data_IF_747422020540
#
_entry.id   IF_747422020540
#
_cell.length_a   1.000
_cell.length_b   1.000
_cell.length_c   1.000
_cell.angle_alpha   90.00
_cell.angle_beta   90.00
_cell.angle_gamma   90.00
#
_symmetry.space_group_name_H-M   'P 1'
#
loop_
_entity.id
_entity.type
_entity.pdbx_description
1 polymer ?
#
# COMPACT_ATOMS: atom_id res chain seq x y z
N UNK A 1 7.45 -7.76 -7.12
CA UNK A 1 7.98 -7.49 -5.84
C UNK A 1 9.13 -6.10 -5.27
N UNK A 2 8.59 -5.95 -4.78
CA UNK A 2 9.68 -4.70 -4.38
C UNK A 2 10.47 -5.36 -2.76
N UNK A 3 9.88 -6.14 -2.28
CA UNK A 3 10.53 -6.56 -1.14
C UNK A 3 11.57 -7.85 -1.51
N UNK A 4 12.51 -8.02 -0.41
CA UNK A 4 13.51 -8.98 -0.96
C UNK A 4 14.67 -8.51 -1.71
N UNK A 5 14.98 -7.53 -2.50
CA UNK A 5 15.57 -6.98 -3.43
C UNK A 5 16.57 -5.68 -2.93
N UNK A 6 17.65 -5.68 -3.54
CA UNK A 6 19.04 -4.61 -3.00
C UNK A 6 18.00 -3.36 -3.60
N UNK A 7 17.63 -2.17 -2.50
CA UNK A 7 16.91 -1.04 -3.02
C UNK A 7 17.38 -0.03 -3.94
N UNK A 8 19.09 0.16 -4.13
CA UNK A 8 19.56 0.62 -4.99
C UNK A 8 19.45 -0.27 -6.25
N UNK A 9 19.72 -0.99 -6.47
CA UNK A 9 19.39 -2.00 -7.89
C UNK A 9 17.68 -1.68 -8.21
N UNK A 10 17.01 -2.05 -7.81
CA UNK A 10 15.11 -1.48 -7.49
C UNK A 10 15.27 0.07 -8.34
N UNK A 11 15.88 0.93 -7.56
CA UNK A 11 16.13 2.49 -8.12
C UNK A 11 16.24 2.49 -9.10
N UNK A 12 17.24 1.88 -9.87
CA UNK A 12 18.33 1.55 -11.33
C UNK A 12 17.26 0.85 -12.31
N UNK A 13 16.79 -0.27 -11.94
CA UNK A 13 15.99 -0.84 -12.77
C UNK A 13 14.53 -0.28 -13.38
N UNK A 14 14.03 0.74 -12.09
CA UNK A 14 12.84 1.35 -12.71
C UNK A 14 13.19 2.95 -12.93
N UNK A 15 14.86 3.51 -12.93
CA UNK A 15 15.14 4.44 -13.53
C UNK A 15 13.80 5.15 -14.65
N UNK A 16 13.96 4.47 -15.52
CA UNK A 16 12.78 4.83 -17.07
C UNK A 16 11.37 5.42 -16.16
N UNK A 17 10.76 4.29 -15.36
CA UNK A 17 9.29 4.54 -14.94
C UNK A 17 9.26 5.88 -14.09
N UNK A 18 10.90 6.27 -13.13
CA UNK A 18 11.02 7.20 -12.67
C UNK A 18 10.93 9.00 -13.45
N UNK A 19 11.53 8.60 -14.48
CA UNK A 19 11.49 9.55 -15.26
C UNK A 19 10.19 9.68 -16.47
N UNK A 20 9.38 8.80 -16.77
CA UNK A 20 8.00 9.25 -17.23
C UNK A 20 7.08 9.84 -15.79
N UNK A 21 7.37 9.13 -14.58
CA UNK A 21 6.67 9.96 -13.70
C UNK A 21 6.74 11.85 -13.65
N UNK A 22 8.25 11.81 -13.50
CA UNK A 22 9.06 13.31 -13.99
C UNK A 22 8.54 14.27 -14.81
N UNK A 23 8.08 13.31 -16.50
CA UNK A 23 8.12 13.91 -17.47
C UNK A 23 6.95 14.23 -17.34
N UNK A 24 5.85 13.62 -16.53
CA UNK A 24 4.01 13.67 -16.77
C UNK A 24 3.68 14.72 -15.75
N UNK A 25 4.73 15.25 -14.92
CA UNK A 25 4.62 16.07 -14.02
C UNK A 25 4.90 17.74 -14.19
N UNK A 26 5.51 17.87 -15.64
CA UNK A 26 5.31 19.15 -16.81
C UNK A 26 4.26 19.61 -16.71
N UNK A 27 3.12 18.61 -16.39
CA UNK A 27 1.81 18.93 -16.75
C UNK A 27 0.49 18.57 -15.95
N UNK A 28 1.26 17.96 -15.31
CA UNK A 28 0.07 16.56 -14.32
C UNK A 28 0.45 16.96 -13.09
N UNK A 29 -0.69 16.93 -11.56
CA UNK A 29 0.27 16.68 -10.53
C UNK A 29 0.66 15.08 -10.14
N UNK A 30 2.14 14.73 -9.57
CA UNK A 30 1.70 13.48 -9.36
C UNK A 30 2.31 13.20 -8.23
N UNK A 31 1.67 12.54 -7.41
CA UNK A 31 1.58 12.28 -5.75
C UNK A 31 2.09 10.55 -6.08
N UNK A 32 3.27 10.16 -5.52
CA UNK A 32 3.93 8.40 -5.35
C UNK A 32 3.06 8.59 -3.69
N UNK A 33 1.99 7.34 -3.52
CA UNK A 33 1.78 6.74 -2.06
C UNK A 33 1.95 5.32 -1.97
N UNK A 34 3.37 5.52 -0.76
CA UNK A 34 4.16 4.10 -1.00
C UNK A 34 3.52 3.15 -0.07
N UNK A 35 3.52 1.88 -0.61
CA UNK A 35 3.07 0.52 0.04
C UNK A 35 3.76 -0.18 0.64
N UNK A 36 2.89 -1.01 0.99
CA UNK A 36 3.97 -1.91 1.99
C UNK A 36 5.02 -3.12 1.52
N UNK A 37 5.17 -2.60 0.35
CA UNK A 37 6.21 -3.03 -0.46
C UNK A 37 7.68 -1.95 -1.44
N UNK A 38 7.79 -1.19 -0.85
CA UNK A 38 8.13 0.19 -1.26
C UNK A 38 8.70 1.10 -0.30
N UNK A 39 8.85 0.58 1.22
CA UNK A 39 9.39 1.52 2.06
C UNK A 39 10.30 2.18 2.06
N UNK A 40 11.62 1.89 1.05
CA UNK A 40 12.46 2.31 0.82
C UNK A 40 12.42 3.61 -0.03
N UNK A 41 11.28 3.59 -0.35
CA UNK A 41 11.09 5.67 -1.30
C UNK A 41 10.89 6.35 -0.35
N UNK A 42 10.57 5.76 0.72
CA UNK A 42 10.65 6.88 2.05
C UNK A 42 11.95 7.32 2.58
N UNK A 43 12.52 6.14 2.46
CA UNK A 43 14.15 6.89 3.19
C UNK A 43 15.09 7.72 1.83
N UNK A 44 14.47 7.27 0.90
CA UNK A 44 15.20 8.38 -0.09
C UNK A 44 14.40 9.67 -1.28
N UNK A 45 12.95 9.66 0.01
CA UNK A 45 12.25 10.64 -0.91
C UNK A 45 12.79 12.03 -0.95
N UNK A 46 13.52 12.26 -0.48
CA UNK A 46 14.00 13.66 -0.58
C UNK A 46 15.33 13.87 -1.78
N UNK A 47 15.84 12.75 -2.35
CA UNK A 47 16.28 12.59 -3.18
C UNK A 47 15.75 11.81 -4.53
N UNK A 48 14.76 11.14 -4.70
CA UNK A 48 13.70 11.23 -5.49
C UNK A 48 12.97 12.96 -5.82
N UNK A 49 12.51 13.25 -4.83
CA UNK A 49 12.58 15.00 -4.92
C UNK A 49 13.01 15.69 -5.71
N UNK A 50 14.20 15.70 -4.87
CA UNK A 50 15.30 16.38 -5.96
C UNK A 50 15.55 15.84 -7.40
N UNK A 51 15.67 14.61 -7.83
CA UNK A 51 16.41 14.51 -8.90
C UNK A 51 15.13 14.44 -10.09
N UNK A 52 13.48 13.98 -9.61
CA UNK A 52 12.34 13.93 -10.29
C UNK A 52 11.07 14.40 -10.33
N UNK A 53 11.67 15.29 -9.15
CA UNK A 53 10.40 16.52 -8.66
C UNK A 53 9.27 15.32 -7.84
N UNK A 54 9.38 14.38 -7.61
CA UNK A 54 7.89 13.31 -7.54
C UNK A 54 8.51 13.58 -6.03
N UNK A 55 6.51 13.99 -5.52
CA UNK A 55 6.36 14.16 -4.25
C UNK A 55 5.48 12.97 -3.61
N UNK A 56 6.64 12.02 -2.84
CA UNK A 56 6.82 10.49 -1.60
C UNK A 56 5.93 10.54 -0.57
N UNK A 57 4.83 10.03 -0.25
CA UNK A 57 4.29 9.99 1.18
C UNK A 57 3.61 8.34 1.65
N UNK A 58 3.87 8.73 2.90
CA UNK A 58 2.91 7.57 3.07
C UNK A 58 1.02 7.80 2.88
N UNK A 59 0.66 8.73 2.40
CA UNK A 59 -0.67 8.92 2.22
C UNK A 59 -0.36 10.36 1.44
N UNK A 60 -2.15 10.76 0.96
CA UNK A 60 -2.16 11.96 0.51
C UNK A 60 -3.28 12.97 0.80
N UNK A 61 -3.60 14.32 0.85
CA UNK A 61 -4.93 14.23 1.12
C UNK A 61 -4.78 15.47 -0.09
N UNK A 62 -6.26 15.53 -0.99
CA UNK A 62 -6.26 15.73 -2.48
C UNK A 62 -7.48 16.43 -2.50
N UNK A 63 -7.61 17.98 -2.63
CA UNK A 63 -9.07 18.61 -2.31
C UNK A 63 -8.94 18.79 -4.17
N UNK A 64 -10.09 18.27 -4.38
CA UNK A 64 -10.77 18.45 -6.04
C UNK A 64 -12.16 18.77 -5.99
N UNK A 65 -12.41 19.81 -6.66
CA UNK A 65 -13.94 20.43 -6.84
C UNK A 65 -14.15 20.81 -5.27
N UNK A 66 -15.45 20.48 -4.76
CA UNK A 66 -15.85 20.87 -3.12
C UNK A 66 -15.96 19.51 -2.30
N UNK A 67 -14.22 18.47 -2.86
CA UNK A 67 -14.58 17.26 -1.88
C UNK A 67 -12.84 16.97 -1.83
N UNK A 68 -12.84 16.32 -0.70
CA UNK A 68 -11.78 16.30 -0.56
C UNK A 68 -11.15 13.97 -0.49
N UNK A 69 -10.31 14.15 -0.59
CA UNK A 69 -9.99 12.82 -1.26
C UNK A 69 -8.50 12.00 -0.52
N UNK A 70 -8.90 11.25 0.23
CA UNK A 70 -7.76 10.63 1.11
C UNK A 70 -7.25 9.47 0.55
N UNK A 71 -6.02 9.29 0.37
CA UNK A 71 -5.30 8.14 -0.50
C UNK A 71 -4.37 7.60 0.18
N UNK A 72 -4.57 6.36 0.41
CA UNK A 72 -3.63 5.19 1.49
C UNK A 72 -3.43 4.30 0.98
N UNK A 73 -2.36 3.62 1.07
CA UNK A 73 -2.21 2.01 0.33
C UNK A 73 -3.21 0.94 1.31
N UNK A 74 -3.54 0.96 1.95
CA UNK A 74 -4.85 0.05 2.57
C UNK A 74 -3.97 -0.69 3.47
N UNK A 75 -2.69 -1.46 3.50
CA UNK A 75 -2.50 -2.43 4.35
C UNK A 75 -2.52 -1.76 6.21
N UNK A 76 -2.68 -0.57 6.13
CA UNK A 76 -2.73 0.54 7.61
C UNK A 76 -4.40 -0.24 8.50
N UNK A 77 -5.48 -0.44 7.26
CA UNK A 77 -6.40 -1.10 7.64
C UNK A 77 -6.23 -2.68 7.83
N UNK A 78 -5.60 -3.20 7.30
CA UNK A 78 -5.48 -4.96 7.77
C UNK A 78 -4.38 -5.44 9.05
N UNK A 79 -3.72 -4.14 9.71
CA UNK A 79 -3.04 -4.54 10.53
C UNK A 79 -3.14 -3.17 11.75
N UNK A 80 -4.58 -2.80 12.01
CA UNK A 80 -4.59 -1.86 12.69
C UNK A 80 -3.83 -1.95 14.19
N UNK A 81 -4.00 -3.18 14.85
CA UNK A 81 -3.81 -3.24 16.18
C UNK A 81 -1.66 -3.33 16.02
N UNK A 82 -1.29 -3.38 15.14
CA UNK A 82 -0.35 -4.15 15.19
C UNK A 82 0.48 -2.93 14.11
N UNK A 83 -0.31 -1.87 13.76
CA UNK A 83 0.41 -1.41 12.15
C UNK A 83 2.37 -1.19 12.58
N UNK A 84 2.64 -0.31 13.36
CA UNK A 84 3.96 0.19 13.41
C UNK A 84 4.90 -1.33 13.70
N UNK A 85 4.40 -2.20 14.38
CA UNK A 85 5.40 -3.52 14.04
C UNK A 85 5.29 -4.26 12.31
N UNK A 86 4.32 -4.33 11.86
CA UNK A 86 4.03 -4.56 10.85
C UNK A 86 5.06 -3.68 9.89
N UNK A 87 4.49 -2.51 9.99
CA UNK A 87 5.66 -1.40 8.85
C UNK A 87 7.19 -1.47 9.43
N UNK A 88 7.47 -1.75 10.79
CA UNK A 88 8.81 -2.00 10.64
C UNK A 88 9.64 -3.16 9.97
N UNK A 89 8.63 -4.66 9.99
CA UNK A 89 8.84 -5.65 9.22
C UNK A 89 8.93 -5.57 7.43
N UNK A 90 7.75 -4.64 7.26
CA UNK A 90 7.72 -4.46 6.35
C UNK A 90 8.83 -3.97 5.65
N UNK A 91 9.50 -2.68 6.15
CA UNK A 91 10.47 -2.08 5.91
C UNK A 91 11.65 -2.68 5.76
N UNK A 92 12.07 -3.14 7.16
CA UNK A 92 12.97 -4.24 6.98
C UNK A 92 13.38 -5.39 5.34
N UNK A 93 12.34 -5.67 5.50
CA UNK A 93 12.09 -6.19 4.23
C UNK A 93 12.28 -5.88 2.49
N UNK A 94 12.41 -4.22 2.60
CA UNK A 94 12.37 -3.65 1.52
C UNK A 94 14.01 -3.45 1.67
N UNK A 95 14.45 -3.45 2.62
CA UNK A 95 16.00 -2.96 3.21
C UNK A 95 16.82 -4.62 2.98
N UNK A 96 16.01 -5.49 2.90
CA UNK A 96 16.77 -7.01 2.80
C UNK A 96 17.52 -7.26 1.61
N UNK A 97 18.63 -7.81 1.61
CA UNK A 97 19.17 -8.24 0.43
C UNK A 97 18.41 -9.67 0.13
N UNK A 98 18.40 -9.87 -1.81
CA UNK A 98 18.02 -11.03 -2.20
C UNK A 98 17.99 -12.69 -2.08
N UNK A 99 19.11 -12.71 -1.26
CA UNK A 99 19.50 -14.43 -0.60
C UNK A 99 18.59 -13.87 1.18
N UNK A 100 19.03 -12.65 1.91
CA UNK A 100 18.30 -13.17 3.38
C UNK A 100 16.80 -13.13 3.31
N UNK A 101 16.32 -12.84 2.20
CA UNK A 101 14.39 -12.56 2.17
C UNK A 101 13.90 -13.78 2.12
N UNK A 102 14.43 -14.56 1.23
CA UNK A 102 13.91 -15.94 0.96
C UNK A 102 13.71 -17.39 1.00
N UNK A 103 14.53 -17.06 2.53
CA UNK A 103 14.32 -18.56 3.27
C UNK A 103 13.43 -18.47 4.45
N UNK A 104 12.84 -19.26 5.27
CA UNK A 104 12.09 -19.36 6.39
C UNK A 104 12.62 -18.84 7.45
N UNK A 105 14.00 -18.97 7.88
CA UNK A 105 14.72 -18.85 8.65
C UNK A 105 15.23 -17.50 8.58
N UNK A 106 15.51 -17.05 7.68
CA UNK A 106 15.41 -15.44 7.32
C UNK A 106 14.45 -14.70 7.83
N UNK A 107 13.33 -14.97 7.27
CA UNK A 107 11.63 -14.50 7.30
C UNK A 107 12.08 -14.34 9.30
N UNK A 108 12.20 -15.79 9.79
CA UNK A 108 12.37 -15.97 11.14
C UNK A 108 13.29 -14.84 12.05
N UNK A 109 14.49 -14.68 11.58
CA UNK A 109 15.65 -13.89 11.69
C UNK A 109 14.96 -12.40 12.12
N UNK A 110 14.54 -11.87 11.06
CA UNK A 110 13.84 -10.75 10.70
C UNK A 110 12.50 -10.22 11.73
N UNK A 111 11.80 -11.12 12.19
CA UNK A 111 10.63 -11.39 12.99
C UNK A 111 11.15 -11.08 13.87
N UNK A 112 12.15 -12.11 14.50
CA UNK A 112 13.12 -11.65 16.02
C UNK A 112 13.64 -10.24 16.72
N UNK A 113 13.64 -9.79 14.89
CA UNK A 113 14.89 -8.75 15.33
C UNK A 113 13.82 -7.02 15.47
N UNK A 114 12.61 -7.08 14.95
CA UNK A 114 11.43 -6.39 15.27
C UNK A 114 10.68 -6.77 16.57
N UNK A 115 11.09 -7.90 17.10
CA UNK A 115 10.27 -8.25 18.17
C UNK A 115 10.73 -8.89 19.21
N UNK A 116 12.25 -8.37 19.93
CA UNK A 116 12.97 -9.01 20.78
C UNK A 116 12.10 -9.28 22.49
N UNK A 117 11.21 -8.01 22.74
CA UNK A 117 10.70 -7.87 23.63
C UNK A 117 9.07 -8.16 24.02
N UNK A 118 8.72 -9.22 22.85
CA UNK A 118 7.34 -10.01 23.22
C UNK A 118 8.03 -11.53 23.86
N UNK A 119 6.59 -11.32 24.25
CA UNK A 119 5.97 -12.81 25.41
C UNK A 119 5.64 -13.78 24.36
N UNK A 120 5.75 -15.18 24.79
CA UNK A 120 5.63 -16.13 23.67
C UNK A 120 4.30 -16.30 23.49
N UNK A 121 3.36 -16.08 24.22
CA UNK A 121 1.82 -16.40 23.28
C UNK A 121 1.53 -15.04 22.27
N UNK A 122 1.74 -14.45 22.41
CA UNK A 122 2.32 -13.00 21.52
C UNK A 122 2.86 -12.89 20.40
N UNK A 123 4.05 -13.44 20.61
CA UNK A 123 4.72 -14.50 19.58
C UNK A 123 4.24 -15.17 18.34
N UNK A 124 3.95 -15.75 18.91
CA UNK A 124 2.91 -17.15 18.41
C UNK A 124 1.75 -16.13 17.28
N UNK A 125 0.44 -15.42 17.86
CA UNK A 125 0.38 -14.78 16.96
C UNK A 125 0.45 -14.41 16.42
N UNK A 126 1.88 -13.57 16.67
CA UNK A 126 2.07 -12.28 15.68
C UNK A 126 3.04 -12.64 14.40
N UNK A 127 3.41 -13.95 15.04
CA UNK A 127 4.72 -14.87 14.32
C UNK A 127 3.63 -15.23 12.60
N UNK A 128 2.16 -15.88 13.05
CA UNK A 128 1.54 -16.92 12.30
C UNK A 128 1.13 -15.28 10.56
N UNK A 129 0.83 -14.15 11.64
CA UNK A 129 0.14 -12.80 11.00
C UNK A 129 1.34 -12.39 9.92
N UNK A 130 1.91 -12.51 10.52
CA UNK A 130 3.37 -11.70 9.39
C UNK A 130 3.90 -12.96 8.52
N UNK A 131 3.79 -14.62 9.11
CA UNK A 131 4.49 -14.87 7.85
C UNK A 131 3.03 -15.28 6.93
N UNK A 132 2.24 -15.24 6.89
CA UNK A 132 0.82 -15.04 6.15
C UNK A 132 1.08 -13.25 5.46
N UNK A 133 1.26 -12.31 5.73
CA UNK A 133 1.60 -11.41 4.97
C UNK A 133 2.21 -10.93 4.62
N UNK A 134 3.11 -12.12 3.70
CA UNK A 134 4.09 -12.46 2.80
C UNK A 134 3.71 -13.07 1.61
N UNK A 135 2.37 -13.53 2.17
CA UNK A 135 1.52 -14.42 0.66
C UNK A 135 0.85 -12.71 -0.10
N UNK A 136 0.61 -13.34 -1.15
CA UNK A 136 -0.33 -12.34 -1.89
C UNK A 136 -1.47 -12.47 -1.40
N UNK A 137 -1.96 -11.10 -1.71
CA UNK A 137 -3.44 -10.89 -0.93
C UNK A 137 -4.31 -11.74 -1.18
N UNK A 138 -4.58 -12.12 -2.23
CA UNK A 138 -5.43 -13.39 -3.35
C UNK A 138 -5.42 -14.27 -2.36
N UNK A 139 -3.80 -15.16 -1.69
CA UNK A 139 -4.16 -16.28 -1.04
C UNK A 139 -4.22 -15.68 0.48
N UNK A 140 -4.45 -14.76 0.90
CA UNK A 140 -4.44 -14.20 2.61
C UNK A 140 -5.63 -13.56 2.54
N UNK A 141 -6.17 -12.98 2.12
CA UNK A 141 -7.87 -11.92 1.94
C UNK A 141 -9.00 -12.70 1.67
N UNK A 142 -9.44 -14.01 2.92
CA UNK A 142 -10.70 -13.80 2.60
C UNK A 142 -11.73 -12.93 2.62
N UNK A 143 -12.91 -12.68 1.96
CA UNK A 143 -14.22 -11.88 2.17
C UNK A 143 -14.27 -11.60 3.61
N UNK A 144 -14.05 -12.25 4.68
CA UNK A 144 -14.52 -11.63 5.71
C UNK A 144 -13.22 -10.56 6.60
N UNK A 145 -12.19 -11.06 5.90
CA UNK A 145 -11.30 -10.04 6.05
C UNK A 145 -11.42 -8.57 5.37
N UNK A 146 -12.20 -8.45 4.29
CA UNK A 146 -12.05 -7.50 2.99
C UNK A 146 -13.15 -6.52 3.89
N UNK A 147 -14.25 -7.40 4.31
CA UNK A 147 -14.92 -6.70 5.84
C UNK A 147 -14.51 -5.79 6.61
N UNK A 148 -13.49 -6.69 7.20
CA UNK A 148 -12.90 -6.21 8.66
C UNK A 148 -12.26 -4.97 8.11
N UNK A 149 -11.58 -4.96 6.79
CA UNK A 149 -10.52 -3.86 6.57
C UNK A 149 -11.69 -2.61 5.96
N UNK A 150 -12.68 -2.82 5.32
CA UNK A 150 -13.77 -1.63 5.47
C UNK A 150 -14.44 -0.95 6.49
N UNK A 151 -14.44 -1.80 7.81
CA UNK A 151 -14.68 -1.62 8.64
C UNK A 151 -13.81 -0.35 10.10
N UNK A 152 -12.26 -1.03 9.74
CA UNK A 152 -11.19 -0.16 9.98
C UNK A 152 -10.97 0.87 9.03
N UNK A 153 -11.40 1.28 7.71
CA UNK A 153 -11.46 2.23 7.33
C UNK A 153 -12.33 3.19 7.92
N UNK A 154 -13.66 2.87 8.16
CA UNK A 154 -14.61 3.49 8.90
C UNK A 154 -13.96 4.40 9.84
N UNK A 155 -13.86 3.09 11.10
CA UNK A 155 -12.63 3.63 11.99
C UNK A 155 -12.07 4.53 11.99
N UNK A 156 -11.11 4.59 11.26
CA UNK A 156 -10.16 5.30 10.79
C UNK A 156 -10.33 6.93 10.95
N UNK A 157 -11.87 6.78 10.01
CA UNK A 157 -12.09 8.14 9.45
C UNK A 157 -12.99 8.66 10.95
N UNK A 158 -13.45 7.58 11.68
CA UNK A 158 -14.16 8.32 12.71
C UNK A 158 -12.99 8.79 13.96
N UNK A 159 -12.14 8.30 13.98
CA UNK A 159 -10.82 8.44 14.98
C UNK A 159 -10.30 9.96 14.43
N UNK A 160 -9.89 10.20 13.41
CA UNK A 160 -9.18 11.26 12.74
C UNK A 160 -9.90 12.11 11.97
N UNK A 161 -11.18 12.32 13.01
CA UNK A 161 -12.55 13.19 11.93
C UNK A 161 -12.00 14.41 11.61
N UNK A 162 -11.79 15.56 12.43
CA UNK A 162 -10.90 16.34 12.30
C UNK A 162 -10.15 16.42 10.58
N UNK A 163 -9.86 15.86 10.29
CA UNK A 163 -8.33 15.35 9.51
C UNK A 163 -9.21 14.62 8.17
N UNK A 164 -9.90 13.48 7.92
CA UNK A 164 -10.56 12.62 6.94
C UNK A 164 -12.06 12.51 7.19
N UNK A 165 -12.76 13.27 8.47
CA UNK A 165 -13.89 12.71 8.38
C UNK A 165 -15.45 12.96 7.34
N UNK A 166 -14.83 13.52 6.91
CA UNK A 166 -15.92 14.15 5.47
C UNK A 166 -15.01 14.01 3.94
N UNK A 167 -13.56 13.12 4.12
CA UNK A 167 -13.10 12.60 2.56
C UNK A 167 -13.70 11.39 2.38
N UNK A 168 -13.35 11.04 0.46
CA UNK A 168 -13.39 9.55 -0.01
C UNK A 168 -12.21 9.36 0.12
N UNK A 169 -11.66 8.07 0.30
CA UNK A 169 -11.16 7.14 0.70
C UNK A 169 -10.86 6.18 -0.24
N UNK A 170 -9.56 6.58 -0.87
CA UNK A 170 -9.41 5.89 -1.89
C UNK A 170 -7.95 4.98 -1.32
N UNK A 171 -8.17 3.59 -1.82
CA UNK A 171 -6.83 3.07 -1.50
C UNK A 171 -6.66 1.34 -2.37
N UNK A 172 -5.92 0.47 -2.18
CA UNK A 172 -5.45 -0.12 -2.93
C UNK A 172 -5.24 -1.74 -2.10
N UNK A 173 -4.16 -2.38 -2.11
CA UNK A 173 -3.48 -3.46 -1.49
C UNK A 173 -4.28 -4.53 -1.33
N UNK A 174 -5.80 -4.52 -1.80
CA UNK A 174 -6.55 -6.05 -1.48
C UNK A 174 -6.67 -6.40 -2.75
N UNK A 175 -6.38 -5.90 -3.93
CA UNK A 175 -6.74 -6.52 -4.85
C UNK A 175 -7.96 -6.83 -5.54
N UNK A 176 -8.63 -6.48 -5.19
CA UNK A 176 -10.73 -6.65 -5.68
C UNK A 176 -11.04 -5.20 -5.44
N UNK A 177 -11.13 -4.60 -6.47
CA UNK A 177 -11.37 -3.10 -7.04
C UNK A 177 -12.78 -2.79 -6.73
N UNK A 178 -13.42 -2.21 -6.41
CA UNK A 178 -14.91 -1.26 -6.16
C UNK A 178 -15.29 0.05 -5.66
N UNK A 179 -16.13 0.51 -5.69
CA UNK A 179 -16.30 1.68 -5.82
C UNK A 179 -17.55 1.95 -4.70
N UNK A 180 -17.76 1.93 -3.64
CA UNK A 180 -18.74 2.19 -2.48
C UNK A 180 -19.18 4.15 -2.20
N UNK A 181 -20.32 4.23 -2.75
CA UNK A 181 -20.05 5.55 -2.86
C UNK A 181 -20.79 6.23 -1.59
N UNK A 182 -21.78 5.00 -0.79
CA UNK A 182 -22.49 4.87 0.94
C UNK A 182 -21.39 5.06 1.55
N UNK A 183 -20.17 4.71 1.84
CA UNK A 183 -19.17 4.62 2.93
C UNK A 183 -18.32 5.56 2.00
N UNK A 184 -18.18 6.25 1.30
CA UNK A 184 -16.99 7.42 0.55
C UNK A 184 -16.13 6.46 0.33
N UNK A 185 -15.73 5.05 0.18
CA UNK A 185 -14.88 3.82 -0.21
C UNK A 185 -14.37 3.48 -1.51
N UNK A 186 -13.98 3.48 -1.93
CA UNK A 186 -12.65 2.99 -3.37
C UNK A 186 -11.46 1.92 -3.13
N UNK A 187 -11.70 0.74 -3.64
CA UNK A 187 -10.47 0.13 -4.19
C UNK A 187 -10.23 0.59 -5.38
N UNK A 188 -9.03 0.52 -6.08
CA UNK A 188 -8.22 0.90 -7.22
C UNK A 188 -8.21 -0.80 -7.89
N UNK A 189 -7.93 -1.35 -7.07
CA UNK A 189 -7.63 -2.56 -6.98
C UNK A 189 -6.08 -3.21 -7.72
N UNK A 190 -5.45 -3.77 -8.72
CA UNK A 190 -4.02 -4.35 -8.91
C UNK A 190 -3.85 -4.43 -10.55
N UNK A 191 -2.77 -4.14 -10.91
CA UNK A 191 -1.74 -4.21 -11.75
C UNK A 191 -1.13 -5.44 -11.98
N UNK A 192 -0.72 -5.99 -10.67
CA UNK A 192 -0.31 -7.02 -10.54
C UNK A 192 -0.49 -8.21 -11.19
N UNK A 193 0.12 -8.80 -12.20
CA UNK A 193 0.08 -10.38 -12.90
C UNK A 193 -0.03 -11.70 -11.95
N UNK A 194 -0.99 -11.79 -11.00
CA UNK A 194 -1.21 -12.88 -10.12
C UNK A 194 -1.64 -14.21 -10.69
N UNK A 195 -0.88 -14.91 -11.11
CA UNK A 195 -1.11 -16.35 -11.79
C UNK A 195 -2.10 -17.27 -10.75
N UNK A 196 -1.84 -17.33 -9.39
CA UNK A 196 -2.95 -17.72 -8.36
C UNK A 196 -4.65 -17.32 -8.39
N UNK A 197 -4.68 -16.01 -8.62
CA UNK A 197 -6.31 -15.38 -8.96
C UNK A 197 -6.07 -14.78 -10.70
N UNK A 198 -6.41 -15.80 -11.64
CA UNK A 198 -6.61 -15.14 -13.08
C UNK A 198 -8.16 -14.72 -13.08
N UNK A 199 -8.77 -14.93 -11.93
CA UNK A 199 -10.54 -14.34 -11.97
C UNK A 199 -10.30 -13.12 -11.19
N UNK A 200 -9.28 -12.44 -10.42
CA UNK A 200 -9.57 -11.30 -10.12
C UNK A 200 -9.50 -10.27 -11.54
N UNK A 201 -10.58 -9.20 -11.61
CA UNK A 201 -10.54 -8.16 -12.09
C UNK A 201 -9.03 -7.03 -11.81
N UNK A 202 -8.33 -7.01 -12.77
CA UNK A 202 -6.75 -6.42 -13.06
C UNK A 202 -7.09 -5.30 -13.70
N UNK A 203 -5.78 -4.88 -13.77
CA UNK A 203 -5.64 -3.56 -14.56
C UNK A 203 -6.43 -2.51 -14.70
N UNK A 204 -7.05 -2.17 -13.37
CA UNK A 204 -7.73 -1.97 -12.66
C UNK A 204 -7.73 0.07 -12.15
N UNK A 205 -8.40 0.97 -12.24
CA UNK A 205 -7.81 2.50 -11.95
C UNK A 205 -8.99 3.04 -11.65
N UNK A 206 -9.17 4.17 -10.76
CA UNK A 206 -10.07 5.02 -10.38
C UNK A 206 -9.85 6.11 -11.22
N UNK A 207 -11.15 7.29 -11.55
CA UNK A 207 -11.12 8.52 -11.77
C UNK A 207 -11.98 8.70 -11.26
N UNK A 208 -11.84 10.52 -10.76
CA UNK A 208 -12.41 11.23 -10.03
C UNK A 208 -12.56 12.74 -10.89
N UNK A 209 -14.09 12.91 -10.96
CA UNK A 209 -14.27 14.19 -11.60
C UNK A 209 -14.76 14.91 -10.17
N UNK A 210 -14.53 16.26 -11.14
CA UNK A 210 -14.58 17.66 -10.31
C UNK A 210 -15.91 17.97 -9.87
N UNK A 211 -16.70 17.18 -10.17
CA UNK A 211 -18.49 16.93 -10.13
C UNK A 211 -18.62 15.96 -8.76
N UNK A 212 -17.66 15.34 -7.85
CA UNK A 212 -17.59 14.45 -6.82
C UNK A 212 -17.81 12.82 -7.50
N UNK A 213 -17.81 12.50 -8.72
CA UNK A 213 -18.26 11.28 -9.32
C UNK A 213 -16.78 10.93 -9.47
N UNK A 214 -16.99 9.58 -8.66
CA UNK A 214 -15.85 8.26 -8.43
C UNK A 214 -16.27 7.46 -9.07
N UNK A 215 -15.12 6.96 -10.37
CA UNK A 215 -15.62 5.72 -11.04
C UNK A 215 -14.45 4.85 -11.34
N UNK A 216 -14.95 3.48 -11.07
CA UNK A 216 -14.05 2.45 -11.39
C UNK A 216 -13.92 2.01 -12.83
N UNK A 217 -12.41 1.66 -13.58
CA UNK A 217 -12.21 1.19 -14.97
C UNK A 217 -11.63 0.30 -15.09
N UNK A 218 -11.12 -0.24 -16.02
CA UNK A 218 -10.35 -1.24 -15.96
C UNK A 218 -9.68 -0.82 -17.37
N UNK A 219 -8.69 -0.69 -17.71
CA UNK A 219 -7.65 -0.55 -18.99
C UNK A 219 -7.54 -1.27 -19.51
N UNK A 220 -7.74 -1.23 -21.14
CA UNK A 220 -7.57 -2.30 -22.02
C UNK A 220 -6.61 -1.44 -23.31
N UNK A 221 -5.55 -1.86 -23.39
CA UNK A 221 -4.64 -1.53 -24.13
C UNK A 221 -5.15 -1.25 -25.41
#
# INVERSE_FOLDING_TARGET
DMWRRDPAKLLIDYTDILELLSNMQKSKNVQYVVGNHDYHMIEVSENIKRKYNLDVGMEALIPYGDYTYYFVHGHQFEFPDSLDSYQQFADILCMGDDNTGRTADGLWNLYRMCFPHLTTPKKGRLKRKFRNAVNLPSERLEKRVLDRIQKEAAKKREKFEDKIGDCFIVYGHTHRPYVDLNQKLANSGSWANDASTPHLKKDTYITIKESGAVDLHTYSP
#
